data_IF_378056902003
#
_entry.id   IF_378056902003
#
_cell.length_a   1.000
_cell.length_b   1.000
_cell.length_c   1.000
_cell.angle_alpha   90.00
_cell.angle_beta   90.00
_cell.angle_gamma   90.00
#
_symmetry.space_group_name_H-M   'P 1'
#
loop_
_entity.id
_entity.type
_entity.pdbx_description
1 polymer ?
#
# COMPACT_ATOMS: atom_id res chain seq x y z
N UNK A 1 -22.71 16.79 -13.36
CA UNK A 1 -23.01 18.39 -13.20
C UNK A 1 -21.97 18.74 -12.87
N UNK A 2 -21.03 19.04 -13.31
CA UNK A 2 -19.90 19.54 -13.02
C UNK A 2 -19.41 20.80 -11.88
N UNK A 3 -20.72 21.46 -11.62
CA UNK A 3 -21.05 22.61 -10.77
C UNK A 3 -21.35 22.59 -9.18
N UNK A 4 -21.82 20.99 -8.85
CA UNK A 4 -22.16 20.58 -7.58
C UNK A 4 -20.70 19.85 -7.00
N UNK A 5 -19.60 19.69 -7.78
CA UNK A 5 -18.66 18.93 -6.64
C UNK A 5 -17.72 20.61 -6.05
N UNK A 6 -17.79 21.58 -6.75
CA UNK A 6 -17.39 23.01 -6.48
C UNK A 6 -17.89 23.30 -5.08
N UNK A 7 -19.28 23.15 -5.03
CA UNK A 7 -19.43 23.92 -3.94
C UNK A 7 -19.49 23.25 -2.42
N UNK A 8 -19.21 21.92 -2.69
CA UNK A 8 -19.07 21.20 -1.22
C UNK A 8 -17.89 21.24 -0.61
N UNK A 9 -16.61 21.49 -1.21
CA UNK A 9 -15.39 21.89 -1.20
C UNK A 9 -15.19 23.27 -0.15
N UNK A 10 -16.06 24.04 -0.58
CA UNK A 10 -15.45 25.48 0.10
C UNK A 10 -16.68 25.26 1.16
N UNK A 11 -17.59 25.10 1.48
CA UNK A 11 -18.21 24.60 2.49
C UNK A 11 -17.87 24.15 3.77
N UNK A 12 -16.94 22.68 3.44
CA UNK A 12 -15.79 22.50 4.08
C UNK A 12 -14.96 23.07 4.69
N UNK A 13 -14.07 23.42 4.15
CA UNK A 13 -13.14 24.75 4.49
C UNK A 13 -13.45 26.20 4.90
N UNK A 14 -14.99 26.19 4.86
CA UNK A 14 -15.17 27.37 5.96
C UNK A 14 -15.77 27.09 7.62
N UNK A 15 -15.58 25.43 7.81
CA UNK A 15 -16.31 25.51 8.98
C UNK A 15 -14.74 24.32 9.78
N UNK A 16 -13.41 24.73 8.84
CA UNK A 16 -12.26 24.69 9.46
C UNK A 16 -12.10 22.84 9.76
N UNK A 17 -12.92 22.24 9.04
CA UNK A 17 -12.62 20.83 8.59
C UNK A 17 -11.75 20.44 7.58
N UNK A 18 -10.17 20.35 8.13
CA UNK A 18 -9.54 19.96 6.57
C UNK A 18 -9.86 18.46 6.09
N UNK A 19 -10.58 18.76 5.30
CA UNK A 19 -10.20 17.73 3.91
C UNK A 19 -9.45 17.07 3.95
N UNK A 20 -8.70 16.14 4.15
CA UNK A 20 -7.40 15.55 3.91
C UNK A 20 -8.04 14.84 2.45
N UNK A 21 -7.02 15.27 1.37
CA UNK A 21 -7.16 14.75 0.35
C UNK A 21 -7.63 13.09 0.31
N UNK A 22 -8.50 12.67 -0.22
CA UNK A 22 -8.82 11.50 -0.70
C UNK A 22 -7.80 10.65 -0.92
N UNK A 23 -7.01 10.44 -0.26
CA UNK A 23 -5.82 9.39 -0.74
C UNK A 23 -6.27 8.30 -1.70
N UNK A 24 -5.99 7.96 -2.81
CA UNK A 24 -6.90 7.07 -4.02
C UNK A 24 -6.22 5.73 -3.26
N UNK A 25 -7.18 4.48 -2.87
CA UNK A 25 -6.37 3.64 -2.92
C UNK A 25 -5.83 2.90 -3.80
N UNK A 26 -4.53 2.14 -3.85
CA UNK A 26 -3.78 1.87 -4.97
C UNK A 26 -4.33 0.65 -5.59
N UNK A 27 -4.96 0.20 -6.98
CA UNK A 27 -5.33 -1.00 -7.33
C UNK A 27 -4.12 -1.95 -7.28
N UNK A 28 -3.93 -3.35 -6.63
CA UNK A 28 -3.10 -4.30 -6.77
C UNK A 28 -3.63 -5.41 -6.96
N UNK A 29 -3.17 -6.00 -8.15
CA UNK A 29 -3.07 -7.10 -8.69
C UNK A 29 -2.12 -8.47 -8.36
N UNK A 30 -2.52 -9.49 -7.74
CA UNK A 30 -1.71 -10.52 -7.21
C UNK A 30 -2.49 -11.63 -6.87
N UNK A 31 -1.60 -12.82 -7.71
CA UNK A 31 -2.17 -14.06 -7.35
C UNK A 31 -1.74 -14.90 -5.90
N UNK A 32 -2.48 -14.72 -4.74
CA UNK A 32 -2.34 -14.81 -3.67
C UNK A 32 -3.95 -15.06 -2.77
N UNK A 33 -4.16 -16.27 -1.94
CA UNK A 33 -5.62 -16.53 -1.73
C UNK A 33 -5.21 -14.98 -0.11
N UNK A 34 -6.62 -14.47 -0.49
CA UNK A 34 -6.61 -12.92 0.82
C UNK A 34 -7.54 -12.85 1.07
N UNK A 35 -7.83 -13.59 2.41
CA UNK A 35 -9.68 -13.72 3.08
C UNK A 35 -9.58 -14.16 4.55
N UNK A 36 -10.46 -14.00 5.20
CA UNK A 36 -10.72 -14.11 6.41
C UNK A 36 -11.56 -15.51 6.35
N UNK A 37 -11.27 -16.65 6.37
CA UNK A 37 -11.96 -18.04 6.41
C UNK A 37 -12.60 -18.06 7.24
N UNK A 38 -13.73 -18.97 7.04
CA UNK A 38 -15.19 -18.95 7.35
C UNK A 38 -15.02 -20.31 9.00
N UNK A 39 -13.67 -21.03 8.40
CA UNK A 39 -13.64 -22.07 9.43
C UNK A 39 -12.44 -21.27 10.48
N UNK A 40 -12.11 -19.81 10.28
CA UNK A 40 -11.12 -19.42 11.00
C UNK A 40 -12.53 -18.60 12.28
N UNK A 41 -12.95 -17.36 11.08
CA UNK A 41 -13.94 -16.82 12.29
C UNK A 41 -15.80 -16.60 11.67
N UNK A 42 -16.12 -18.27 12.25
CA UNK A 42 -17.44 -18.31 11.51
C UNK A 42 -18.58 -17.40 11.73
N UNK A 43 -18.73 -16.43 12.34
CA UNK A 43 -19.76 -15.55 12.50
C UNK A 43 -19.51 -14.32 11.49
N UNK A 44 -20.50 -14.26 10.11
CA UNK A 44 -20.28 -13.27 9.33
C UNK A 44 -20.32 -12.18 9.52
N UNK A 45 -21.19 -11.56 11.09
CA UNK A 45 -21.01 -10.11 11.34
C UNK A 45 -19.86 -9.68 11.75
N UNK A 46 -19.05 -10.77 12.57
CA UNK A 46 -17.50 -10.34 13.43
C UNK A 46 -16.81 -10.46 11.92
N UNK A 47 -16.87 -11.43 11.14
CA UNK A 47 -16.06 -11.51 9.92
C UNK A 47 -16.24 -10.29 9.47
N UNK A 48 -17.16 -9.78 9.04
CA UNK A 48 -17.48 -8.25 7.75
C UNK A 48 -16.43 -7.12 8.76
N UNK A 49 -16.96 -7.16 9.78
CA UNK A 49 -16.39 -6.17 10.61
C UNK A 49 -15.11 -6.10 10.97
N UNK A 50 -14.31 -7.58 11.23
CA UNK A 50 -12.88 -7.06 10.92
C UNK A 50 -11.77 -6.87 9.58
N UNK A 51 -12.85 -7.27 8.33
CA UNK A 51 -12.50 -6.19 7.52
C UNK A 51 -12.42 -4.88 7.23
N UNK A 52 -13.58 -4.66 7.94
CA UNK A 52 -14.12 -3.13 7.67
C UNK A 52 -12.50 -2.18 8.85
N UNK A 53 -11.96 -3.31 9.94
CA UNK A 53 -11.62 -2.11 10.55
C UNK A 53 -9.90 -2.58 10.44
N UNK A 54 -9.50 -3.43 9.22
CA UNK A 54 -8.45 -3.62 8.72
C UNK A 54 -7.97 -2.76 7.96
N UNK A 55 -9.43 -2.61 6.59
CA UNK A 55 -9.05 -1.45 5.95
C UNK A 55 -9.36 0.11 6.33
N UNK A 56 -9.66 0.23 7.05
CA UNK A 56 -10.08 1.33 8.19
C UNK A 56 -8.72 1.75 9.00
N UNK A 57 -8.15 0.79 9.26
CA UNK A 57 -6.79 0.89 9.98
C UNK A 57 -6.01 1.99 9.49
N UNK A 58 -5.65 3.28 10.66
CA UNK A 58 -4.73 4.38 10.32
C UNK A 58 -3.27 3.93 9.70
N UNK A 59 -2.71 2.98 10.66
CA UNK A 59 -1.15 3.29 10.83
C UNK A 59 -0.52 1.54 10.69
N UNK A 60 0.55 1.15 10.92
CA UNK A 60 1.33 -0.15 10.99
C UNK A 60 0.60 -0.22 12.58
N UNK A 61 0.55 0.24 13.65
CA UNK A 61 0.01 -0.24 15.03
C UNK A 61 -1.17 -0.54 14.93
N UNK A 62 -2.06 -0.07 14.26
CA UNK A 62 -3.39 -0.46 14.33
C UNK A 62 -3.28 -1.87 13.49
N UNK A 63 -2.52 -2.24 12.39
CA UNK A 63 -2.43 -3.43 11.78
C UNK A 63 -2.06 -4.32 12.66
N UNK A 64 -0.95 -3.87 13.53
CA UNK A 64 -0.89 -5.16 14.29
C UNK A 64 -1.04 -5.40 15.85
N UNK A 65 -1.95 -4.25 15.86
CA UNK A 65 -3.11 -4.55 17.02
C UNK A 65 -4.08 -5.43 16.41
N UNK A 66 -4.70 -5.33 15.74
CA UNK A 66 -6.11 -5.90 14.85
C UNK A 66 -5.25 -7.70 14.53
N UNK A 67 -4.13 -7.53 13.86
CA UNK A 67 -3.64 -8.92 14.08
C UNK A 67 -3.57 -9.70 15.08
N UNK A 68 -2.86 -9.22 16.28
CA UNK A 68 -3.14 -9.67 17.72
C UNK A 68 -4.31 -10.23 18.84
N UNK A 69 -5.24 -9.47 17.95
CA UNK A 69 -6.29 -9.49 18.59
C UNK A 69 -6.85 -10.67 17.77
N UNK A 70 -6.83 -11.01 16.86
CA UNK A 70 -7.37 -11.85 16.21
C UNK A 70 -6.94 -13.00 16.60
N UNK A 71 -5.34 -13.43 16.69
CA UNK A 71 -4.64 -14.11 17.04
C UNK A 71 -5.52 -14.56 18.53
N UNK A 72 -5.05 -13.36 19.41
CA UNK A 72 -5.64 -13.95 20.74
C UNK A 72 -7.41 -14.46 20.55
N UNK A 73 -8.09 -14.07 20.38
CA UNK A 73 -9.54 -14.45 19.70
C UNK A 73 -10.22 -15.82 19.04
N UNK A 74 -9.18 -15.95 17.99
CA UNK A 74 -9.56 -17.10 17.26
C UNK A 74 -8.32 -18.07 17.04
N UNK A 75 -7.30 -18.09 17.59
CA UNK A 75 -5.81 -19.16 17.21
C UNK A 75 -5.40 -18.14 16.26
N UNK A 76 -3.86 -18.70 15.63
CA UNK A 76 -2.76 -18.57 14.80
C UNK A 76 -3.81 -18.12 13.30
N UNK A 77 -2.98 -17.24 12.83
CA UNK A 77 -3.91 -17.01 11.57
C UNK A 77 -3.39 -17.45 10.30
N UNK A 78 -4.87 -18.19 10.05
CA UNK A 78 -4.66 -19.06 8.62
C UNK A 78 -3.51 -17.99 7.56
N UNK A 79 -2.97 -18.93 6.48
CA UNK A 79 -1.96 -18.22 5.75
C UNK A 79 -3.04 -17.12 4.68
N UNK A 80 -4.03 -17.69 4.19
CA UNK A 80 -4.80 -16.44 3.55
C UNK A 80 -5.34 -15.14 4.51
N UNK A 81 -5.53 -15.24 5.91
CA UNK A 81 -5.28 -13.88 6.78
C UNK A 81 -4.35 -13.26 6.65
N UNK A 82 -3.10 -13.97 6.78
CA UNK A 82 -1.77 -13.43 7.16
C UNK A 82 -1.35 -12.42 5.95
N UNK A 83 -1.81 -12.86 4.55
CA UNK A 83 -1.53 -12.34 3.44
C UNK A 83 -2.49 -11.05 3.51
N UNK A 84 -3.47 -11.31 3.99
CA UNK A 84 -4.71 -10.42 4.19
C UNK A 84 -4.13 -8.90 4.58
N UNK A 85 -3.38 -9.66 6.08
CA UNK A 85 -2.87 -8.25 6.99
C UNK A 85 -1.36 -7.78 6.14
N UNK A 86 -0.67 -8.72 5.65
CA UNK A 86 0.21 -7.71 5.07
C UNK A 86 -0.16 -6.99 3.67
N UNK A 87 -1.53 -7.41 3.05
CA UNK A 87 -1.65 -6.82 1.47
C UNK A 87 -1.98 -5.30 2.36
N UNK A 88 -2.95 -5.29 3.63
CA UNK A 88 -3.38 -3.97 3.97
C UNK A 88 -2.14 -3.60 4.22
N UNK A 89 -0.90 -3.45 5.11
CA UNK A 89 0.81 -3.01 5.15
C UNK A 89 0.90 -2.51 3.82
N UNK A 90 1.13 -3.20 2.64
CA UNK A 90 1.84 -2.95 1.12
C UNK A 90 0.43 -2.19 0.60
N UNK A 91 -0.74 -2.01 0.99
CA UNK A 91 -1.18 -0.63 0.65
C UNK A 91 -0.97 0.37 1.01
N UNK A 92 -1.19 0.65 2.41
CA UNK A 92 -0.21 2.02 3.67
C UNK A 92 1.25 2.27 2.45
N UNK A 93 2.00 1.56 2.82
CA UNK A 93 3.20 1.87 1.84
C UNK A 93 3.11 2.53 0.66
N UNK A 94 2.26 1.48 -0.45
CA UNK A 94 1.87 2.23 -2.04
C UNK A 94 1.51 3.06 -1.70
N UNK A 95 0.23 4.12 -0.91
CA UNK A 95 -0.08 5.44 -0.69
C UNK A 95 1.03 6.36 -0.54
N UNK A 96 2.09 5.95 0.19
CA UNK A 96 3.10 7.05 0.84
C UNK A 96 4.34 7.15 0.02
N UNK A 97 4.26 5.97 -1.09
CA UNK A 97 5.07 5.98 -2.55
C UNK A 97 4.35 6.74 -3.48
N UNK A 98 3.06 6.89 -3.57
CA UNK A 98 2.41 7.66 -4.76
C UNK A 98 2.16 6.45 -5.75
N UNK A 99 2.35 5.22 -5.27
CA UNK A 99 1.61 4.04 -6.22
C UNK A 99 0.49 4.24 -6.66
N UNK A 100 -0.44 4.47 -7.67
CA UNK A 100 -1.64 4.36 -8.11
C UNK A 100 -2.07 2.54 -8.63
N UNK A 101 -0.84 1.67 -9.10
CA UNK A 101 -1.44 0.23 -9.30
C UNK A 101 -0.22 -0.24 -9.60
N UNK A 102 -0.56 -1.39 -9.15
CA UNK A 102 0.28 -3.00 -8.48
C UNK A 102 0.08 -3.84 -9.55
N UNK A 103 1.06 -4.63 -10.57
CA UNK A 103 0.01 -5.77 -11.26
C UNK A 103 1.70 -6.49 -11.00
N UNK A 104 1.20 -7.52 -10.44
CA UNK A 104 2.34 -8.44 -10.56
C UNK A 104 2.00 -9.91 -10.88
N UNK A 105 2.97 -9.79 -12.21
CA UNK A 105 3.03 -11.32 -13.28
C UNK A 105 4.00 -12.96 -12.73
N UNK A 106 3.89 -13.63 -13.51
CA UNK A 106 4.49 -14.55 -13.59
C UNK A 106 5.73 -14.57 -13.73
N UNK A 107 6.49 -13.29 -14.57
CA UNK A 107 7.71 -12.90 -14.28
C UNK A 107 8.35 -11.71 -14.25
N UNK A 108 7.52 -10.62 -13.26
CA UNK A 108 8.05 -9.76 -13.40
C UNK A 108 6.67 -8.74 -12.06
N UNK A 109 7.07 -8.04 -11.63
CA UNK A 109 6.30 -6.84 -11.51
C UNK A 109 6.41 -5.24 -12.02
N UNK A 110 4.84 -4.59 -12.72
CA UNK A 110 4.91 -3.22 -13.21
C UNK A 110 4.32 -2.94 -11.71
N UNK A 111 5.07 -1.42 -11.69
CA UNK A 111 4.42 -0.14 -10.76
C UNK A 111 3.98 1.05 -11.04
N UNK A 112 2.98 1.45 -10.94
CA UNK A 112 2.47 2.74 -12.24
C UNK A 112 1.96 3.80 -11.06
N UNK A 113 2.83 4.98 -10.49
CA UNK A 113 2.53 5.85 -9.96
C UNK A 113 1.35 6.87 -10.23
N UNK A 114 1.50 7.72 -9.11
CA UNK A 114 -0.23 8.48 -9.81
C UNK A 114 0.09 9.53 -10.81
N UNK A 115 -0.20 9.63 -11.55
CA UNK A 115 0.18 10.92 -12.67
C UNK A 115 1.47 11.07 -13.10
N UNK A 116 1.99 9.24 -12.98
CA UNK A 116 3.23 9.10 -13.50
C UNK A 116 4.40 10.10 -13.03
N UNK A 117 4.08 10.31 -11.26
CA UNK A 117 4.96 11.24 -10.33
C UNK A 117 5.28 10.61 -9.66
N UNK A 118 6.57 10.40 -9.01
CA UNK A 118 7.10 10.28 -7.80
C UNK A 118 8.46 11.35 -7.10
N UNK A 119 7.76 11.38 -5.66
CA UNK A 119 8.01 12.59 -5.09
C UNK A 119 9.52 13.05 -4.75
N UNK A 120 10.49 11.93 -4.83
CA UNK A 120 11.68 11.99 -4.98
C UNK A 120 12.53 11.13 -6.10
N UNK A 121 12.65 11.76 -7.18
CA UNK A 121 13.02 11.38 -8.65
C UNK A 121 14.52 10.54 -8.52
N UNK A 122 15.18 11.43 -8.34
CA UNK A 122 16.96 11.50 -8.04
C UNK A 122 17.01 10.02 -6.96
N UNK A 123 16.24 10.21 -5.65
CA UNK A 123 16.12 9.01 -4.62
C UNK A 123 15.88 7.71 -5.30
N UNK A 124 14.34 7.92 -6.13
CA UNK A 124 13.97 6.54 -7.11
C UNK A 124 15.18 5.89 -8.11
N UNK A 125 15.76 6.50 -8.50
CA UNK A 125 17.05 6.43 -9.39
C UNK A 125 18.02 5.48 -9.02
N UNK A 126 18.57 6.24 -7.81
CA UNK A 126 19.62 5.84 -6.59
C UNK A 126 19.13 4.14 -6.38
N UNK A 127 17.49 4.19 -5.55
CA UNK A 127 17.27 2.77 -5.16
C UNK A 127 17.28 1.84 -6.29
N UNK A 128 16.51 2.39 -7.39
CA UNK A 128 16.57 1.41 -9.04
C UNK A 128 18.08 1.15 -9.06
N UNK A 129 18.93 1.69 -9.04
CA UNK A 129 20.26 0.81 -9.33
C UNK A 129 20.81 0.47 -8.03
N UNK A 130 20.28 0.59 -7.02
CA UNK A 130 21.09 -0.60 -5.67
C UNK A 130 20.24 -2.04 -5.78
N UNK A 131 19.30 -2.04 -6.67
CA UNK A 131 18.49 -3.57 -7.02
C UNK A 131 19.25 -3.81 -8.61
N UNK A 132 20.38 -3.83 -8.79
CA UNK A 132 21.20 -4.45 -9.64
C UNK A 132 20.69 -4.91 -10.56
N UNK A 133 20.21 -4.20 -11.68
CA UNK A 133 19.40 -4.37 -12.59
C UNK A 133 18.09 -5.32 -12.70
N UNK A 134 17.52 -5.87 -11.37
CA UNK A 134 16.11 -6.71 -11.52
C UNK A 134 15.26 -5.12 -11.51
N UNK A 135 15.17 -4.28 -11.26
CA UNK A 135 14.43 -2.95 -11.64
C UNK A 135 14.81 -1.85 -12.56
N UNK A 136 13.92 -1.56 -13.07
CA UNK A 136 14.31 -0.24 -14.48
C UNK A 136 12.78 0.31 -14.57
N UNK A 137 13.34 1.56 -14.65
CA UNK A 137 12.48 3.02 -14.67
C UNK A 137 12.52 2.77 -16.31
N UNK A 138 11.30 2.94 -16.49
CA UNK A 138 10.66 3.43 -17.75
C UNK A 138 10.80 5.04 -18.40
N UNK A 139 10.87 5.29 -19.55
CA UNK A 139 10.16 6.41 -20.07
C UNK A 139 9.28 7.39 -19.46
N UNK A 140 8.62 5.82 -19.13
CA UNK A 140 6.94 6.43 -19.00
C UNK A 140 7.05 6.28 -17.51
N UNK A 141 8.02 6.60 -16.91
CA UNK A 141 7.98 6.64 -15.47
C UNK A 141 7.32 5.11 -14.86
N UNK A 142 6.63 4.04 -15.21
CA UNK A 142 6.73 2.79 -15.12
C UNK A 142 7.78 2.17 -14.38
N UNK A 143 8.02 1.85 -12.92
CA UNK A 143 8.77 0.73 -12.61
C UNK A 143 8.84 -0.84 -12.87
N UNK A 144 10.03 -1.29 -13.41
CA UNK A 144 9.12 -2.61 -13.81
C UNK A 144 10.66 -3.39 -12.78
N UNK A 145 10.03 -4.66 -12.26
CA UNK A 145 10.52 -5.28 -11.78
C UNK A 145 10.93 -6.71 -12.47
N UNK A 146 11.94 -6.99 -12.56
CA UNK A 146 12.32 -8.05 -13.18
C UNK A 146 12.10 -9.20 -12.37
N UNK A 147 11.67 -9.79 -11.92
CA UNK A 147 11.95 -10.81 -10.46
C UNK A 147 10.47 -11.71 -10.33
N UNK A 148 10.53 -12.76 -10.92
CA UNK A 148 9.53 -13.93 -10.89
C UNK A 148 9.62 -14.51 -9.13
N UNK A 149 8.02 -14.13 -8.68
CA UNK A 149 7.74 -15.08 -7.36
C UNK A 149 7.22 -15.99 -7.81
N UNK A 150 7.47 -17.37 -7.13
CA UNK A 150 7.32 -18.37 -7.38
C UNK A 150 5.98 -18.83 -6.60
N UNK A 151 5.77 -18.08 -5.63
CA UNK A 151 4.48 -18.68 -4.74
C UNK A 151 3.76 -17.59 -4.25
N UNK A 152 2.65 -17.62 -3.81
CA UNK A 152 1.68 -16.38 -3.11
C UNK A 152 2.76 -15.92 -1.95
N UNK A 153 2.99 -16.70 -0.93
CA UNK A 153 3.55 -16.29 0.36
C UNK A 153 5.36 -14.88 -0.31
N UNK A 154 6.02 -15.67 -1.18
CA UNK A 154 7.19 -14.74 -1.99
C UNK A 154 6.44 -13.48 -2.76
N UNK A 155 5.55 -13.89 -3.19
CA UNK A 155 4.83 -12.83 -4.17
C UNK A 155 4.39 -11.05 -3.03
N UNK A 156 4.02 -11.80 -2.10
CA UNK A 156 3.41 -11.04 -1.15
C UNK A 156 4.68 -10.29 -0.19
N UNK A 157 5.50 -11.28 0.22
CA UNK A 157 6.81 -10.58 0.71
C UNK A 157 7.61 -9.95 -0.47
N UNK A 158 7.82 -10.27 -1.42
CA UNK A 158 8.66 -9.19 -2.24
C UNK A 158 8.33 -7.97 -2.47
N UNK A 159 6.80 -8.01 -3.25
CA UNK A 159 6.42 -6.47 -3.11
C UNK A 159 6.02 -5.84 -1.94
N UNK A 160 5.98 -6.57 -0.64
CA UNK A 160 5.93 -5.57 0.84
C UNK A 160 7.54 -4.97 0.79
N UNK A 161 8.35 -5.99 0.43
CA UNK A 161 10.18 -4.75 0.52
C UNK A 161 10.22 -3.75 -0.40
N UNK A 162 9.23 -4.13 -1.32
CA UNK A 162 9.45 -3.06 -2.75
C UNK A 162 8.74 -2.14 -2.04
N UNK A 163 7.49 -2.24 -1.61
CA UNK A 163 6.77 -1.18 -1.61
C UNK A 163 7.45 -0.08 -0.26
N UNK A 164 8.11 -1.24 1.03
CA UNK A 164 8.33 -0.67 1.77
C UNK A 164 10.06 -0.01 1.51
N UNK A 165 10.78 -0.50 0.52
CA UNK A 165 12.08 0.20 0.25
C UNK A 165 11.24 1.29 -0.51
N UNK A 166 10.30 1.67 -1.23
CA UNK A 166 9.80 3.15 -2.33
C UNK A 166 9.15 4.01 -1.45
N UNK A 167 8.48 3.82 -0.24
CA UNK A 167 8.08 4.34 0.62
C UNK A 167 9.20 5.40 1.78
N UNK A 168 10.52 4.39 1.96
CA UNK A 168 11.68 4.44 2.64
C UNK A 168 12.45 5.42 1.84
N UNK A 169 12.40 5.64 0.63
CA UNK A 169 12.98 7.08 -0.39
C UNK A 169 12.26 7.77 0.10
N UNK A 170 10.89 8.06 -0.44
CA UNK A 170 10.05 9.22 0.15
C UNK A 170 10.13 9.70 1.77
N UNK A 171 10.29 8.70 2.11
CA UNK A 171 10.24 9.73 3.65
C UNK A 171 11.57 10.24 4.36
N UNK A 172 12.75 9.60 4.00
CA UNK A 172 13.58 10.34 3.66
C UNK A 172 13.79 11.61 2.82
N UNK A 173 13.72 11.35 1.50
CA UNK A 173 13.24 13.35 1.20
C UNK A 173 12.67 14.15 1.84
N UNK A 174 11.38 13.59 2.69
CA UNK A 174 10.82 14.48 3.38
C UNK A 174 11.41 14.74 4.64
N UNK A 175 12.42 14.21 5.11
CA UNK A 175 13.35 14.24 6.60
C UNK A 175 14.31 15.51 5.62
N UNK A 176 14.81 15.51 4.74
CA UNK A 176 16.04 16.55 4.30
C UNK A 176 15.25 17.92 3.86
N UNK A 177 13.89 17.43 3.16
CA UNK A 177 13.20 19.01 3.24
C UNK A 177 13.17 19.15 4.56
N UNK A 178 12.41 19.00 5.69
CA UNK A 178 12.55 19.44 7.10
C UNK A 178 13.88 19.77 7.36
N UNK A 179 14.88 19.52 7.54
CA UNK A 179 16.08 19.81 8.06
C UNK A 179 16.60 20.87 6.97
N UNK A 180 16.11 21.09 6.10
CA UNK A 180 16.82 22.10 4.42
C UNK A 180 15.58 23.64 5.18
N UNK A 181 14.60 23.33 6.17
CA UNK A 181 13.56 24.50 6.17
C UNK A 181 13.76 25.04 7.58
N UNK A 182 14.55 24.20 8.33
CA UNK A 182 15.24 25.06 9.61
C UNK A 182 16.29 25.58 9.99
#
# INVERSE_FOLDING_TARGET
DPYLSRGLGDVYKRQGLEVKPERVSPQITVDAPIMIPEDYVPDLAVRMALYRRLNDAADKAEIEALAAEMIDRFGDLPAATANLVRLIEIKHQAIEANIAKIDVGAQGTLVTFHQDDFPDPVGLLAYVDRLKGTAKLRPDMKLVISRAWGSPESRLNGLFQLTKGLSGVVRKAQKKGKKAAA
#
